data_IF_169859330125
#
_entry.id   IF_169859330125
#
_cell.length_a   1.000
_cell.length_b   1.000
_cell.length_c   1.000
_cell.angle_alpha   90.00
_cell.angle_beta   90.00
_cell.angle_gamma   90.00
#
_symmetry.space_group_name_H-M   'P 1'
#
loop_
_entity.id
_entity.type
_entity.pdbx_description
1 polymer ?
#
# COMPACT_ATOMS: atom_id res chain seq x y z
N UNK A 1 -4.71 -9.76 -14.07
CA UNK A 1 -5.21 -8.56 -12.90
C UNK A 1 -5.73 -6.95 -13.45
N UNK A 2 -6.20 -6.63 -13.02
CA UNK A 2 -6.42 -5.09 -12.92
C UNK A 2 -5.38 -4.22 -11.78
N UNK A 3 -4.86 -3.06 -12.68
CA UNK A 3 -4.15 -2.39 -11.99
C UNK A 3 -4.91 -1.41 -10.88
N UNK A 4 -5.60 -2.07 -9.86
CA UNK A 4 -6.42 -1.33 -8.92
C UNK A 4 -6.54 -1.82 -7.61
N UNK A 5 -6.55 -0.88 -6.48
CA UNK A 5 -7.30 -1.70 -4.95
C UNK A 5 -8.70 -1.20 -5.16
N UNK A 6 -9.17 -2.46 -4.35
CA UNK A 6 -10.34 -1.98 -4.00
C UNK A 6 -10.70 -2.11 -2.60
N UNK A 7 -11.38 -1.18 -1.55
CA UNK A 7 -11.88 -1.27 -0.21
C UNK A 7 -13.15 -1.22 -0.24
N UNK A 8 -13.65 -1.82 0.64
CA UNK A 8 -15.05 -1.99 0.69
C UNK A 8 -15.23 -1.44 2.31
N UNK A 9 -17.03 -1.23 2.36
CA UNK A 9 -17.37 -0.83 3.36
C UNK A 9 -17.06 -2.06 4.68
N UNK A 10 -16.79 -3.06 4.78
CA UNK A 10 -16.76 -4.26 5.88
C UNK A 10 -15.22 -4.34 6.02
N UNK A 11 -14.19 -3.09 5.74
CA UNK A 11 -12.95 -2.80 5.57
C UNK A 11 -12.26 -4.06 5.01
N UNK A 12 -12.56 -4.37 4.17
CA UNK A 12 -11.39 -5.62 3.86
C UNK A 12 -10.88 -4.50 2.30
N UNK A 13 -9.63 -5.05 2.11
CA UNK A 13 -8.93 -4.75 0.99
C UNK A 13 -8.23 -5.69 0.15
N UNK A 14 -8.34 -4.91 -1.02
CA UNK A 14 -7.94 -6.03 -2.34
C UNK A 14 -6.85 -5.51 -2.96
N UNK A 15 -5.88 -6.55 -3.59
CA UNK A 15 -5.01 -5.51 -4.28
C UNK A 15 -4.92 -6.32 -5.72
N UNK A 16 -5.07 -5.48 -6.64
CA UNK A 16 -4.50 -6.28 -8.12
C UNK A 16 -6.16 -7.53 -8.55
N UNK A 17 -7.16 -6.87 -8.00
CA UNK A 17 -8.01 -8.40 -8.04
C UNK A 17 -8.11 -8.43 -9.96
N UNK A 18 -9.15 -9.47 -10.17
CA UNK A 18 -9.39 -10.28 -10.98
C UNK A 18 -10.71 -9.58 -11.89
N UNK A 19 -11.21 -9.03 -13.08
CA UNK A 19 -12.49 -8.78 -13.15
C UNK A 19 -13.95 -9.77 -12.54
N UNK A 20 -12.85 -11.11 -12.61
CA UNK A 20 -14.12 -11.59 -11.53
C UNK A 20 -14.50 -11.37 -10.30
N UNK A 21 -13.20 -11.24 -9.60
CA UNK A 21 -13.43 -11.11 -8.15
C UNK A 21 -13.87 -9.64 -7.81
N UNK A 22 -13.62 -8.54 -8.84
CA UNK A 22 -14.18 -7.18 -8.95
C UNK A 22 -15.58 -7.62 -9.06
N UNK A 23 -16.09 -8.21 -10.00
CA UNK A 23 -17.66 -8.35 -10.34
C UNK A 23 -18.46 -9.14 -8.90
N UNK A 24 -17.42 -10.17 -8.50
CA UNK A 24 -18.25 -10.47 -7.50
C UNK A 24 -18.26 -9.53 -6.16
N UNK A 25 -17.50 -8.94 -5.66
CA UNK A 25 -17.20 -7.56 -4.74
C UNK A 25 -18.22 -6.27 -5.24
N UNK A 26 -19.06 -6.31 -6.52
CA UNK A 26 -20.35 -5.18 -6.76
C UNK A 26 -21.13 -6.44 -6.90
N UNK A 27 -21.71 -6.99 -6.87
CA UNK A 27 -22.72 -7.88 -6.71
C UNK A 27 -23.34 -8.44 -5.57
N UNK A 28 -22.56 -8.03 -4.40
CA UNK A 28 -22.95 -8.52 -2.80
C UNK A 28 -23.31 -7.17 -1.97
N UNK A 29 -22.63 -6.03 -2.77
CA UNK A 29 -23.11 -4.39 -2.19
C UNK A 29 -24.85 -4.86 -2.43
N UNK A 30 -25.17 -3.94 -1.15
CA UNK A 30 -26.56 -4.15 -0.75
C UNK A 30 -26.43 -5.13 0.65
N UNK A 31 -25.71 -5.73 0.63
CA UNK A 31 -25.97 -6.71 2.28
C UNK A 31 -25.51 -5.93 3.15
N UNK A 32 -25.69 -6.88 4.33
CA UNK A 32 -25.46 -5.95 5.47
C UNK A 32 -24.31 -5.92 5.99
N UNK A 33 -23.74 -4.79 6.02
CA UNK A 33 -22.46 -3.85 6.25
C UNK A 33 -21.68 -3.60 4.95
N UNK A 34 -22.11 -4.20 3.83
CA UNK A 34 -21.46 -4.11 2.52
C UNK A 34 -22.34 -3.65 1.41
N UNK A 35 -22.60 -1.66 1.93
CA UNK A 35 -23.37 -1.14 0.74
C UNK A 35 -22.30 -0.19 -0.36
N UNK A 36 -20.85 -0.45 0.12
CA UNK A 36 -19.98 0.84 -1.14
C UNK A 36 -18.88 0.16 -1.28
N UNK A 37 -18.28 0.14 -2.65
CA UNK A 37 -16.79 0.08 -2.37
C UNK A 37 -16.47 1.05 -2.99
N UNK A 38 -14.81 1.61 -2.86
CA UNK A 38 -13.93 2.28 -3.42
C UNK A 38 -12.88 1.97 -4.39
N UNK A 39 -12.73 2.12 -5.04
CA UNK A 39 -12.01 1.57 -6.01
C UNK A 39 -10.82 2.98 -6.81
N UNK A 40 -9.15 2.27 -6.64
CA UNK A 40 -8.26 3.47 -6.90
C UNK A 40 -7.38 2.65 -8.31
N UNK A 41 -6.23 3.37 -8.90
CA UNK A 41 -5.96 2.77 -9.46
C UNK A 41 -3.96 2.48 -8.49
N UNK A 42 -3.73 1.87 -9.17
CA UNK A 42 -2.33 1.27 -8.85
C UNK A 42 -1.48 2.13 -9.98
N UNK A 43 -0.64 3.20 -9.00
CA UNK A 43 -0.12 3.65 -8.03
C UNK A 43 -1.42 4.42 -7.58
N UNK A 44 -2.17 4.96 -6.90
CA UNK A 44 -3.17 5.91 -6.38
C UNK A 44 -2.71 6.87 -6.49
N UNK A 45 -4.00 7.98 -7.60
CA UNK A 45 -3.54 9.47 -7.92
C UNK A 45 -4.54 10.02 -6.73
N UNK A 46 -3.92 11.46 -6.64
CA UNK A 46 -4.66 12.64 -6.27
C UNK A 46 -6.18 12.44 -7.06
N UNK A 47 -7.47 13.12 -6.07
CA UNK A 47 -9.03 12.90 -6.76
C UNK A 47 -8.93 11.83 -7.54
N UNK A 48 -8.37 10.97 -7.43
CA UNK A 48 -8.74 10.11 -9.11
C UNK A 48 -9.20 8.57 -8.37
N UNK A 49 -10.56 8.45 -8.39
CA UNK A 49 -11.08 7.23 -7.80
C UNK A 49 -12.55 7.07 -8.58
N UNK A 50 -13.23 5.88 -8.33
CA UNK A 50 -14.73 5.51 -8.60
C UNK A 50 -15.12 4.67 -7.37
N UNK A 51 -16.13 4.86 -7.15
CA UNK A 51 -16.65 4.24 -6.00
C UNK A 51 -18.15 4.02 -6.43
N UNK A 52 -18.91 2.89 -5.94
CA UNK A 52 -20.16 2.12 -5.95
C UNK A 52 -20.76 2.60 -4.68
N UNK A 53 -22.22 3.02 -4.57
CA UNK A 53 -23.05 2.69 -4.03
C UNK A 53 -24.51 2.45 -3.94
N UNK A 54 -24.52 1.27 -3.05
CA UNK A 54 -26.15 0.67 -3.73
C UNK A 54 -26.48 -0.07 -2.18
N UNK A 55 -28.21 -0.08 -1.68
CA UNK A 55 -28.95 -0.46 -0.55
C UNK A 55 -29.96 -1.18 -1.18
N UNK A 56 -30.14 -2.59 -0.67
CA UNK A 56 -31.08 -3.27 -1.19
C UNK A 56 -32.79 -2.91 -1.59
N UNK A 57 -32.73 -3.22 -2.89
CA UNK A 57 -34.23 -2.66 -3.62
C UNK A 57 -33.75 -1.16 -3.86
N UNK A 58 -32.78 -0.36 -4.15
CA UNK A 58 -32.70 0.70 -4.93
C UNK A 58 -31.80 0.75 -6.03
N UNK A 59 -31.40 1.69 -6.75
CA UNK A 59 -30.89 1.88 -7.91
C UNK A 59 -28.78 1.56 -7.20
N UNK A 60 -28.31 1.38 -8.12
CA UNK A 60 -26.86 1.77 -8.17
C UNK A 60 -25.98 2.92 -8.19
N UNK A 61 -25.69 3.58 -7.21
CA UNK A 61 -25.06 5.15 -7.85
C UNK A 61 -23.67 4.64 -7.85
N UNK A 62 -23.02 5.08 -9.39
CA UNK A 62 -21.80 4.87 -9.67
C UNK A 62 -21.33 6.45 -9.31
N UNK A 63 -20.11 6.54 -8.90
CA UNK A 63 -19.53 7.72 -9.02
C UNK A 63 -17.81 7.73 -9.37
N UNK A 64 -17.32 8.52 -10.40
CA UNK A 64 -16.04 8.77 -10.14
C UNK A 64 -15.74 10.14 -10.41
N UNK A 65 -14.26 10.13 -9.74
CA UNK A 65 -13.37 11.52 -9.86
C UNK A 65 -12.24 11.14 -10.80
N UNK A 66 -12.14 12.94 -11.07
CA UNK A 66 -11.29 12.86 -12.90
C UNK A 66 -9.97 13.85 -12.24
N UNK A 67 -9.21 13.48 -11.26
CA UNK A 67 -7.55 14.55 -10.93
C UNK A 67 -7.96 16.18 -10.52
N UNK A 68 -9.47 16.07 -9.71
CA UNK A 68 -10.41 17.56 -9.00
C UNK A 68 -11.36 16.68 -8.36
N UNK A 69 -11.47 17.54 -7.49
CA UNK A 69 -12.83 18.02 -6.45
C UNK A 69 -13.81 18.33 -7.59
N UNK A 70 -13.88 19.61 -8.37
CA UNK A 70 -14.70 19.92 -9.51
C UNK A 70 -14.92 19.23 -10.44
N UNK A 71 -14.39 17.79 -10.82
CA UNK A 71 -14.66 16.91 -12.06
C UNK A 71 -15.13 15.77 -11.27
N UNK A 72 -16.04 15.50 -10.06
CA UNK A 72 -16.92 14.67 -9.42
C UNK A 72 -17.91 14.79 -10.43
N UNK A 73 -18.60 12.76 -11.03
CA UNK A 73 -18.86 12.99 -12.04
C UNK A 73 -20.21 11.75 -11.32
N UNK A 74 -21.40 11.21 -11.45
CA UNK A 74 -22.01 10.55 -10.87
C UNK A 74 -22.71 10.04 -12.17
N UNK A 75 -23.62 8.90 -12.02
CA UNK A 75 -25.12 8.19 -12.60
C UNK A 75 -25.07 7.21 -11.93
N UNK A 76 -26.62 7.15 -12.19
CA UNK A 76 -27.15 5.80 -11.67
C UNK A 76 -27.20 4.66 -12.58
N UNK A 77 -27.68 3.42 -12.16
CA UNK A 77 -27.31 2.57 -13.11
C UNK A 77 -28.07 1.08 -12.39
N UNK A 78 -29.19 0.59 -13.08
CA UNK A 78 -30.11 -0.12 -12.98
C UNK A 78 -30.24 -1.83 -12.42
N UNK A 79 -28.44 -2.14 -12.51
CA UNK A 79 -28.08 -3.20 -12.06
C UNK A 79 -26.35 -3.54 -11.70
N UNK A 80 -26.17 -4.36 -11.43
CA UNK A 80 -24.78 -4.78 -11.16
C UNK A 80 -24.19 -4.73 -12.45
N UNK A 81 -24.30 -5.51 -13.47
CA UNK A 81 -23.70 -5.39 -14.90
C UNK A 81 -23.22 -4.29 -15.53
N UNK A 82 -23.85 -3.62 -15.25
CA UNK A 82 -23.33 -2.49 -15.80
C UNK A 82 -22.19 -1.89 -14.65
N UNK A 83 -23.03 -1.67 -13.78
CA UNK A 83 -21.65 -0.78 -12.78
C UNK A 83 -20.09 -1.91 -12.98
N UNK A 84 -20.18 -3.05 -12.97
CA UNK A 84 -19.05 -3.80 -13.02
C UNK A 84 -18.53 -3.83 -14.19
N UNK A 85 -18.96 -3.36 -15.64
CA UNK A 85 -18.74 -3.18 -16.79
C UNK A 85 -18.26 -1.96 -16.72
N UNK A 86 -18.95 -0.77 -16.40
CA UNK A 86 -18.12 0.62 -16.22
C UNK A 86 -16.77 0.62 -15.28
N UNK A 87 -16.59 -0.20 -13.91
CA UNK A 87 -15.44 0.11 -13.21
C UNK A 87 -14.60 -0.91 -13.64
N UNK A 88 -14.86 -1.78 -14.42
CA UNK A 88 -13.80 -2.51 -15.14
C UNK A 88 -13.16 -1.67 -16.19
N UNK A 89 -13.94 -1.16 -17.23
CA UNK A 89 -13.64 -0.11 -18.09
C UNK A 89 -12.47 1.26 -17.32
N UNK A 90 -12.99 1.46 -16.41
CA UNK A 90 -12.26 2.70 -15.39
C UNK A 90 -11.21 1.98 -15.24
N UNK A 91 -10.85 0.60 -14.88
CA UNK A 91 -9.99 0.26 -14.36
C UNK A 91 -8.86 0.39 -15.12
N UNK A 92 -9.36 -0.16 -16.29
CA UNK A 92 -8.50 -0.62 -17.75
C UNK A 92 -7.70 0.31 -18.62
N UNK A 93 -8.52 1.80 -17.95
CA UNK A 93 -8.36 3.37 -19.25
C UNK A 93 -8.74 2.74 -20.37
N UNK A 94 -10.03 1.77 -20.64
CA UNK A 94 -10.40 1.58 -21.47
C UNK A 94 -11.16 2.92 -22.65
N UNK A 95 -10.81 3.20 -23.81
CA UNK A 95 -11.74 4.39 -24.36
C UNK A 95 -12.84 4.18 -24.36
N UNK A 96 -13.33 4.98 -24.07
CA UNK A 96 -14.82 4.97 -23.96
C UNK A 96 -15.78 4.29 -22.75
N UNK A 97 -15.03 4.00 -21.64
CA UNK A 97 -15.97 3.69 -20.86
C UNK A 97 -16.73 4.01 -20.36
N UNK A 98 -16.98 4.83 -20.08
CA UNK A 98 -18.00 5.72 -19.55
C UNK A 98 -19.38 5.87 -21.16
N UNK A 99 -18.99 5.53 -21.67
CA UNK A 99 -20.14 5.49 -23.04
C UNK A 99 -21.20 4.65 -22.54
N UNK A 100 -22.46 5.68 -23.01
CA UNK A 100 -23.82 5.06 -22.77
C UNK A 100 -24.21 5.42 -21.65
N UNK A 101 -23.89 6.02 -20.70
CA UNK A 101 -24.06 6.45 -19.27
C UNK A 101 -24.58 7.76 -19.34
N UNK A 102 -25.75 8.40 -18.59
CA UNK A 102 -25.55 9.72 -18.32
C UNK A 102 -25.04 10.47 -17.30
N UNK A 103 -23.82 10.53 -17.17
CA UNK A 103 -22.99 10.97 -16.04
C UNK A 103 -23.34 12.15 -16.06
N UNK A 104 -23.78 13.10 -14.63
CA UNK A 104 -24.12 13.92 -14.26
C UNK A 104 -22.74 14.69 -13.66
N UNK A 105 -22.44 16.18 -13.73
CA UNK A 105 -21.57 16.96 -12.93
C UNK A 105 -21.84 16.78 -11.30
N UNK A 106 -21.24 16.10 -10.35
CA UNK A 106 -21.70 16.19 -8.51
C UNK A 106 -21.00 17.42 -8.27
N UNK A 107 -21.88 18.49 -8.11
CA UNK A 107 -20.79 19.96 -7.53
C UNK A 107 -20.18 19.86 -5.79
N UNK A 108 -19.54 19.72 -6.05
CA UNK A 108 -19.31 19.69 -4.60
C UNK A 108 -18.13 20.94 -4.00
N UNK A 109 -18.93 22.32 -4.72
CA UNK A 109 -18.18 23.33 -4.52
C UNK A 109 -17.41 23.84 -4.97
N UNK A 110 -17.03 25.00 -4.94
CA UNK A 110 -15.21 25.05 -5.19
C UNK A 110 -14.46 24.39 -4.13
N UNK A 111 -13.15 24.17 -5.35
CA UNK A 111 -11.78 23.89 -5.10
C UNK A 111 -11.15 24.68 -3.42
N UNK A 112 -11.15 24.22 -2.52
CA UNK A 112 -10.31 24.75 -1.22
C UNK A 112 -8.82 25.03 -1.55
N UNK A 113 -8.82 26.31 -1.35
CA UNK A 113 -7.03 26.91 -2.01
C UNK A 113 -6.45 26.50 -0.48
N UNK A 114 -5.23 25.67 -0.65
CA UNK A 114 -4.52 25.48 0.61
C UNK A 114 -3.09 26.19 0.57
N UNK A 115 -3.68 27.04 1.77
CA UNK A 115 -1.74 27.56 1.70
C UNK A 115 -0.71 27.26 1.97
N UNK A 116 0.13 27.99 1.43
CA UNK A 116 1.86 27.60 1.13
C UNK A 116 1.90 27.65 2.52
N UNK A 117 2.95 26.57 3.18
CA UNK A 117 3.76 26.36 4.30
C UNK A 117 4.59 27.38 4.40
N UNK A 118 4.37 27.40 5.88
CA UNK A 118 4.93 28.71 6.54
C UNK A 118 5.83 28.48 7.51
N UNK A 119 6.70 27.57 7.02
CA UNK A 119 7.58 26.88 7.75
C UNK A 119 8.99 27.69 7.12
N UNK A 120 10.14 27.41 8.44
CA UNK A 120 11.19 28.09 8.16
C UNK A 120 12.14 27.18 6.96
N UNK A 121 13.22 27.33 6.30
CA UNK A 121 13.84 26.72 5.37
C UNK A 121 14.51 25.76 6.21
N UNK A 122 15.03 25.39 7.57
CA UNK A 122 14.87 23.98 7.94
C UNK A 122 14.27 23.57 8.42
N UNK A 123 12.74 23.79 8.75
CA UNK A 123 12.07 22.66 9.17
C UNK A 123 11.33 22.28 8.13
N UNK A 124 11.34 23.41 7.24
CA UNK A 124 11.07 22.62 5.40
C UNK A 124 11.94 21.47 4.62
N UNK A 125 12.66 21.66 5.05
CA UNK A 125 13.73 20.60 4.45
C UNK A 125 13.76 19.19 5.69
N UNK A 126 14.03 19.23 6.76
CA UNK A 126 13.63 18.38 7.80
C UNK A 126 12.53 17.57 7.09
N UNK A 127 11.12 18.72 7.30
CA UNK A 127 9.76 17.74 6.82
C UNK A 127 9.28 16.79 5.36
N UNK A 128 10.39 17.60 4.41
CA UNK A 128 10.24 16.96 3.37
C UNK A 128 11.01 15.96 3.10
N UNK A 129 12.57 15.83 3.89
CA UNK A 129 13.58 14.67 3.94
C UNK A 129 12.35 13.46 4.76
N UNK A 130 11.72 13.78 5.73
CA UNK A 130 10.82 12.40 6.50
C UNK A 130 9.92 11.87 5.54
N UNK A 131 9.46 12.87 4.79
CA UNK A 131 8.66 12.57 4.03
C UNK A 131 9.09 11.36 2.50
N UNK A 132 9.94 12.20 2.09
CA UNK A 132 10.54 11.26 1.14
C UNK A 132 11.17 9.91 1.42
N UNK A 133 12.16 10.06 2.93
CA UNK A 133 12.63 8.66 3.58
C UNK A 133 11.38 7.75 3.88
N UNK A 134 10.01 8.22 4.38
CA UNK A 134 8.76 7.28 4.52
C UNK A 134 8.11 6.83 2.77
N UNK A 135 8.21 7.92 1.90
CA UNK A 135 7.75 7.14 0.45
C UNK A 135 8.91 6.69 0.00
N UNK A 136 10.45 7.00 -0.01
CA UNK A 136 11.16 5.12 -0.27
C UNK A 136 10.99 4.31 0.51
N UNK A 137 10.16 3.67 0.97
CA UNK A 137 9.99 2.82 1.99
C UNK A 137 9.01 2.05 0.91
N UNK A 138 7.79 2.70 0.47
CA UNK A 138 7.09 2.33 -0.32
C UNK A 138 5.78 1.48 0.13
N UNK A 139 5.73 1.51 1.26
CA UNK A 139 4.62 0.65 2.16
C UNK A 139 4.00 1.87 2.87
N UNK A 140 3.82 3.52 3.10
CA UNK A 140 2.81 4.22 3.76
C UNK A 140 1.92 4.72 2.64
N UNK A 141 0.59 4.23 2.74
CA UNK A 141 -0.51 5.19 1.93
C UNK A 141 -0.02 6.52 2.10
N UNK A 142 -1.05 7.07 0.79
CA UNK A 142 -1.12 9.02 1.24
C UNK A 142 -1.50 9.20 2.05
N UNK A 143 -2.84 8.67 2.74
CA UNK A 143 -3.28 9.19 3.91
C UNK A 143 -2.22 8.91 5.73
N UNK A 144 -1.18 8.21 5.35
CA UNK A 144 -0.60 7.78 6.50
C UNK A 144 0.66 9.05 6.63
N UNK A 145 1.17 8.90 5.27
CA UNK A 145 2.73 10.09 5.34
C UNK A 145 1.75 11.77 5.00
N UNK A 146 0.27 11.95 4.49
CA UNK A 146 -0.29 13.18 5.40
C UNK A 146 -0.15 13.29 6.82
N UNK A 147 -0.65 12.09 7.23
CA UNK A 147 -0.91 11.90 8.96
C UNK A 147 0.58 12.35 9.32
N UNK A 148 1.83 11.74 9.25
CA UNK A 148 3.38 11.75 9.41
C UNK A 148 3.65 13.68 9.26
N UNK A 149 3.37 14.12 7.70
CA UNK A 149 3.82 14.98 7.60
C UNK A 149 3.07 16.28 8.55
N UNK A 150 1.95 16.32 8.82
CA UNK A 150 0.86 17.34 9.82
C UNK A 150 1.89 17.12 11.22
N UNK A 151 1.86 15.28 11.50
CA UNK A 151 2.36 15.05 13.10
C UNK A 151 4.14 15.64 13.30
N UNK A 152 4.56 15.91 12.12
CA UNK A 152 6.37 15.80 12.77
C UNK A 152 7.10 16.80 13.05
N UNK A 153 6.46 17.99 12.85
CA UNK A 153 6.99 19.57 13.39
C UNK A 153 6.28 19.69 14.88
N UNK A 154 4.82 18.94 15.20
CA UNK A 154 4.29 19.51 16.62
C UNK A 154 5.32 19.17 18.10
N UNK A 155 5.13 19.85 18.29
CA UNK A 155 5.73 20.34 19.11
C UNK A 155 5.29 20.94 20.70
N UNK A 156 5.03 20.53 21.78
CA UNK A 156 3.88 20.59 22.55
C UNK A 156 2.70 21.59 22.24
N UNK A 157 1.55 22.87 22.25
CA UNK A 157 0.66 23.15 21.91
C UNK A 157 0.97 24.08 20.29
N UNK A 158 2.41 23.83 19.64
CA UNK A 158 2.31 24.50 18.48
C UNK A 158 2.40 23.02 16.84
N UNK A 159 1.51 23.40 16.30
CA UNK A 159 0.85 22.67 15.22
C UNK A 159 1.15 23.28 13.66
N UNK A 160 2.65 23.86 13.39
CA UNK A 160 2.93 24.91 12.47
C UNK A 160 2.27 24.00 10.75
N UNK A 161 1.76 22.95 10.50
CA UNK A 161 1.21 22.12 9.41
C UNK A 161 0.19 21.73 9.78
N UNK A 162 -1.27 22.28 8.95
CA UNK A 162 -2.64 21.94 8.81
C UNK A 162 -2.40 20.15 7.87
N UNK A 163 -3.93 19.98 8.34
CA UNK A 163 -3.97 18.35 7.59
C UNK A 163 -3.72 18.65 5.69
N UNK A 164 -4.20 19.82 5.62
CA UNK A 164 -4.53 20.27 4.13
C UNK A 164 -3.06 20.27 3.99
N UNK A 165 -2.28 21.21 4.01
CA UNK A 165 -0.94 21.58 3.75
C UNK A 165 0.14 20.10 3.76
N UNK A 166 -0.38 19.64 4.74
CA UNK A 166 0.35 18.03 5.03
C UNK A 166 0.00 17.32 3.29
N UNK A 167 -1.18 17.09 3.14
CA UNK A 167 -1.59 16.32 2.42
C UNK A 167 -1.12 17.45 0.57
N UNK A 168 -1.30 18.05 0.88
CA UNK A 168 -0.46 18.98 -0.72
C UNK A 168 1.04 18.77 -1.05
N UNK A 169 1.45 19.30 0.31
CA UNK A 169 3.15 18.30 0.11
C UNK A 169 3.29 17.05 0.15
N UNK A 170 2.36 15.98 0.10
CA UNK A 170 2.49 14.78 0.44
C UNK A 170 2.20 14.57 -1.36
N UNK A 171 1.01 15.07 -1.75
CA UNK A 171 0.07 15.01 -3.26
C UNK A 171 1.40 15.11 -4.26
N UNK A 172 2.26 16.23 -4.30
CA UNK A 172 3.48 16.65 -4.97
C UNK A 172 3.97 15.62 -5.04
N UNK A 173 4.79 15.61 -4.25
CA UNK A 173 5.98 14.14 -3.74
C UNK A 173 5.35 12.81 -3.66
N UNK A 174 3.98 12.62 -3.82
CA UNK A 174 3.52 11.01 -4.45
C UNK A 174 3.79 11.18 -5.91
N UNK A 175 3.27 12.37 -6.47
CA UNK A 175 3.50 12.20 -7.75
C UNK A 175 4.65 12.65 -8.78
N UNK A 176 5.58 12.60 -8.39
CA UNK A 176 7.14 12.97 -8.35
C UNK A 176 7.68 11.64 -8.36
N UNK A 177 6.74 10.67 -7.59
CA UNK A 177 7.41 9.36 -7.07
C UNK A 177 6.86 8.59 -8.03
N UNK A 178 5.58 8.57 -8.33
CA UNK A 178 4.57 8.23 -9.50
C UNK A 178 5.30 8.23 -10.86
N UNK A 179 5.76 9.35 -11.54
CA UNK A 179 6.67 9.66 -12.61
C UNK A 179 7.64 8.90 -12.49
N UNK A 180 8.42 9.13 -11.31
CA UNK A 180 10.17 8.06 -11.30
C UNK A 180 9.50 6.60 -11.21
N UNK A 181 8.84 6.27 -11.37
CA UNK A 181 8.34 4.69 -11.50
C UNK A 181 7.61 4.31 -12.55
N UNK A 182 7.36 4.93 -13.48
CA UNK A 182 6.94 4.61 -14.59
C UNK A 182 8.23 4.49 -15.92
N UNK A 183 9.54 4.57 -15.78
CA UNK A 183 10.89 4.83 -15.81
C UNK A 183 11.32 3.48 -15.66
N UNK A 184 11.15 2.95 -14.52
CA UNK A 184 11.13 1.37 -13.83
C UNK A 184 10.88 0.22 -14.74
N UNK A 185 11.64 -0.63 -15.28
CA UNK A 185 11.60 -1.62 -16.18
C UNK A 185 12.13 -2.98 -15.63
N UNK A 186 11.01 -3.92 -15.76
CA UNK A 186 11.11 -5.15 -15.15
C UNK A 186 10.34 -5.44 -13.76
N UNK A 187 10.84 -6.16 -13.34
CA UNK A 187 10.65 -7.09 -11.71
C UNK A 187 11.54 -6.20 -10.81
N UNK A 188 11.52 -5.53 -9.45
CA UNK A 188 11.92 -4.70 -8.76
C UNK A 188 12.83 -5.91 -7.93
N UNK A 189 13.60 -5.45 -7.19
CA UNK A 189 13.99 -6.31 -6.34
C UNK A 189 12.85 -6.79 -4.69
N UNK A 190 12.55 -5.77 -4.65
CA UNK A 190 10.91 -5.74 -3.30
C UNK A 190 10.01 -6.50 -3.87
N UNK A 191 9.64 -6.81 -5.25
CA UNK A 191 9.20 -7.57 -5.79
C UNK A 191 9.67 -9.03 -5.78
N UNK A 192 10.78 -9.31 -5.77
CA UNK A 192 11.53 -10.73 -6.15
C UNK A 192 11.13 -10.85 -4.50
N UNK A 193 11.61 -9.88 -3.45
CA UNK A 193 11.61 -10.28 -1.56
C UNK A 193 10.38 -10.35 -1.39
N UNK A 194 9.25 -9.69 -2.55
CA UNK A 194 7.73 -10.38 -2.17
C UNK A 194 7.59 -11.75 -2.22
N UNK A 195 7.70 -11.91 -3.68
CA UNK A 195 7.87 -13.39 -4.00
C UNK A 195 8.47 -14.63 -3.09
N UNK A 196 9.52 -13.92 -2.52
CA UNK A 196 9.70 -15.29 -1.60
C UNK A 196 9.02 -15.06 -0.80
N UNK A 197 8.49 -14.30 0.34
CA UNK A 197 7.93 -14.17 1.41
C UNK A 197 6.85 -15.01 1.19
N UNK A 198 6.05 -14.94 -0.05
CA UNK A 198 4.86 -15.70 -0.92
C UNK A 198 5.25 -16.79 -0.52
N UNK A 199 6.20 -17.24 -1.17
CA UNK A 199 6.68 -18.81 -1.00
C UNK A 199 7.10 -19.26 0.16
N UNK A 200 7.85 -18.38 1.23
CA UNK A 200 7.51 -19.29 2.74
C UNK A 200 6.40 -19.29 3.53
N UNK A 201 5.13 -18.17 2.89
CA UNK A 201 4.09 -18.13 3.98
C UNK A 201 3.34 -19.85 3.21
N UNK A 202 3.66 -19.94 1.74
CA UNK A 202 3.03 -21.28 0.96
C UNK A 202 3.73 -22.38 2.18
N UNK A 203 5.24 -22.37 2.46
CA UNK A 203 5.59 -22.97 3.22
C UNK A 203 5.68 -23.61 4.83
N UNK A 204 4.78 -22.90 5.07
CA UNK A 204 4.47 -22.76 6.36
C UNK A 204 5.01 -21.80 7.36
N UNK A 205 5.71 -21.14 7.09
CA UNK A 205 6.81 -19.84 7.77
C UNK A 205 5.55 -18.55 7.56
N UNK A 206 5.60 -18.27 8.89
CA UNK A 206 5.29 -17.02 8.92
C UNK A 206 5.59 -15.58 8.62
N UNK A 207 5.84 -14.94 7.16
CA UNK A 207 6.85 -14.69 6.76
C UNK A 207 5.86 -13.17 6.66
N UNK A 208 6.29 -11.63 7.43
CA UNK A 208 5.84 -10.27 7.40
C UNK A 208 7.05 -9.60 6.70
N UNK A 209 6.41 -8.59 6.00
CA UNK A 209 7.24 -7.48 5.17
C UNK A 209 6.68 -6.11 6.42
N UNK A 210 7.87 -5.47 6.28
CA UNK A 210 7.66 -3.83 6.73
C UNK A 210 6.56 -4.05 8.10
N UNK A 211 7.25 -5.34 8.97
CA UNK A 211 6.06 -5.67 10.12
C UNK A 211 7.08 -4.55 11.32
N UNK A 212 5.58 -4.43 12.02
CA UNK A 212 5.92 -2.92 13.41
C UNK A 212 6.72 -2.34 12.88
N UNK A 213 7.48 -1.40 14.32
CA UNK A 213 8.19 -0.07 14.08
C UNK A 213 9.28 -0.73 14.29
N UNK A 214 10.06 -1.71 15.16
CA UNK A 214 11.20 -1.95 15.30
C UNK A 214 11.33 -3.58 15.87
N UNK A 215 12.67 -4.19 15.90
CA UNK A 215 12.71 -5.42 16.49
C UNK A 215 12.00 -5.87 17.80
N UNK A 216 11.88 -5.03 18.55
CA UNK A 216 11.02 -5.27 20.05
C UNK A 216 9.68 -5.35 20.04
N UNK A 217 8.92 -4.65 18.85
CA UNK A 217 7.44 -4.88 18.93
C UNK A 217 7.54 -5.77 17.81
N UNK A 218 8.27 -6.28 16.78
CA UNK A 218 7.92 -7.29 15.81
C UNK A 218 7.98 -8.92 16.90
N UNK A 219 9.22 -8.84 17.83
CA UNK A 219 9.46 -10.03 18.26
C UNK A 219 8.33 -10.37 19.33
N UNK A 220 7.45 -9.10 20.05
CA UNK A 220 6.35 -9.26 21.02
C UNK A 220 5.20 -9.78 20.04
N UNK A 221 4.89 -9.20 18.90
CA UNK A 221 3.84 -9.53 18.37
C UNK A 221 3.78 -11.04 16.85
N UNK A 222 4.83 -11.20 16.33
CA UNK A 222 5.12 -12.09 15.20
C UNK A 222 4.51 -13.33 15.36
N UNK A 223 4.40 -14.07 16.85
CA UNK A 223 3.47 -14.90 17.51
C UNK A 223 2.32 -15.33 17.47
N UNK A 224 1.67 -14.07 17.07
CA UNK A 224 -0.07 -13.52 16.74
C UNK A 224 -0.41 -14.03 15.18
N UNK A 225 0.72 -13.78 14.31
CA UNK A 225 0.52 -13.35 13.15
C UNK A 225 0.44 -14.61 11.99
N UNK A 226 1.13 -15.51 12.51
CA UNK A 226 0.80 -17.44 12.04
C UNK A 226 -0.38 -18.08 12.46
N UNK A 227 -0.54 -18.92 11.66
CA UNK A 227 -1.20 -20.16 12.10
C UNK A 227 -0.65 -20.93 13.24
N UNK A 228 -1.74 -21.82 14.05
CA UNK A 228 -0.86 -22.74 15.10
C UNK A 228 0.01 -24.22 14.69
N UNK A 229 -0.40 -24.27 13.44
CA UNK A 229 0.95 -25.33 12.49
C UNK A 229 2.12 -24.47 11.89
N UNK A 230 2.27 -23.06 12.20
CA UNK A 230 3.32 -22.26 11.79
C UNK A 230 4.89 -22.70 12.71
N UNK A 231 5.85 -23.16 11.75
CA UNK A 231 7.14 -23.71 12.72
C UNK A 231 8.36 -22.72 13.17
N UNK A 232 7.93 -21.76 12.53
CA UNK A 232 9.01 -20.29 12.47
C UNK A 232 8.45 -19.04 11.40
N UNK A 233 9.19 -18.16 12.15
CA UNK A 233 8.73 -17.01 11.56
C UNK A 233 10.09 -16.59 10.66
N UNK A 234 9.66 -15.22 9.55
CA UNK A 234 10.92 -14.14 9.24
C UNK A 234 10.15 -12.85 8.92
N UNK A 235 10.65 -12.00 9.69
CA UNK A 235 10.39 -10.52 8.56
C UNK A 235 11.45 -9.40 8.87
N UNK A 236 10.84 -8.40 8.21
CA UNK A 236 11.25 -7.05 8.48
C UNK A 236 10.62 -5.78 9.06
N UNK A 237 11.21 -5.09 9.87
CA UNK A 237 10.46 -3.85 10.53
C UNK A 237 10.71 -2.53 9.69
N UNK A 238 9.74 -1.30 10.21
CA UNK A 238 10.30 -0.18 9.79
C UNK A 238 11.56 0.61 9.24
N UNK A 239 12.33 0.10 10.37
CA UNK A 239 13.73 0.61 10.65
C UNK A 239 14.75 0.17 9.82
N UNK A 240 14.29 -1.12 9.52
CA UNK A 240 14.61 -1.88 8.74
C UNK A 240 14.71 -1.47 7.00
N UNK A 241 13.48 -1.23 6.70
CA UNK A 241 13.06 -0.57 4.93
C UNK A 241 13.35 0.99 5.24
N UNK A 242 13.88 1.52 6.56
CA UNK A 242 14.28 3.01 5.87
C UNK A 242 16.19 2.70 5.67
N UNK A 243 16.46 1.60 5.94
CA UNK A 243 17.65 1.37 6.01
C UNK A 243 18.24 0.69 4.27
N UNK A 244 17.08 -0.48 3.99
CA UNK A 244 16.86 -0.75 2.83
C UNK A 244 17.01 0.34 2.04
N UNK A 245 15.66 1.34 1.78
CA UNK A 245 15.55 2.93 1.33
C UNK A 245 16.89 4.11 1.10
N UNK A 246 17.62 4.04 2.33
CA UNK A 246 19.07 4.26 2.26
C UNK A 246 20.24 3.77 1.67
N UNK A 247 19.99 2.65 0.97
CA UNK A 247 21.07 1.88 0.31
C UNK A 247 22.01 0.92 1.25
N UNK A 248 21.64 0.97 2.69
CA UNK A 248 21.98 0.10 3.43
C UNK A 248 21.93 -1.44 3.56
N UNK A 249 21.47 -1.40 2.95
CA UNK A 249 21.08 -3.36 3.04
C UNK A 249 19.83 -3.39 3.84
N UNK A 250 18.77 -4.46 3.50
CA UNK A 250 17.30 -4.88 4.36
C UNK A 250 18.14 -6.28 5.00
N UNK A 251 17.45 -5.80 6.52
CA UNK A 251 18.42 -7.24 7.62
C UNK A 251 17.09 -8.13 7.95
N UNK A 252 16.93 -9.28 8.14
CA UNK A 252 15.56 -10.34 7.96
C UNK A 252 15.97 -10.72 9.45
N UNK A 253 15.11 -10.75 10.46
CA UNK A 253 14.88 -11.63 11.29
C UNK A 253 14.10 -12.41 11.21
N UNK A 254 14.17 -14.03 11.87
CA UNK A 254 13.60 -15.13 11.85
C UNK A 254 13.68 -15.68 13.07
N UNK A 255 13.33 -16.65 13.05
CA UNK A 255 13.19 -18.15 14.30
C UNK A 255 12.17 -18.83 13.76
N UNK A 256 12.54 -20.20 14.75
CA UNK A 256 11.53 -20.87 15.63
C UNK A 256 10.89 -20.80 16.59
N UNK A 257 9.26 -21.32 16.46
CA UNK A 257 8.28 -20.62 17.53
C UNK A 257 8.26 -21.74 19.06
N UNK A 258 9.44 -22.70 18.43
CA UNK A 258 9.58 -23.87 19.99
C UNK A 258 11.11 -23.01 20.43
N UNK A 259 11.65 -22.20 20.07
CA UNK A 259 13.07 -21.38 21.48
C UNK A 259 14.01 -21.74 20.44
N UNK A 260 14.27 -22.99 19.65
CA UNK A 260 15.17 -24.03 19.43
C UNK A 260 16.28 -23.41 18.61
N UNK A 261 17.22 -23.21 19.03
CA UNK A 261 18.56 -23.12 18.27
C UNK A 261 18.49 -24.03 16.54
N UNK A 262 18.25 -25.11 16.64
CA UNK A 262 18.10 -26.30 15.77
C UNK A 262 16.85 -25.64 14.82
N UNK A 263 15.73 -25.38 15.02
CA UNK A 263 14.92 -24.88 14.50
C UNK A 263 15.19 -23.80 14.01
N UNK A 264 15.62 -22.57 14.29
CA UNK A 264 15.98 -21.37 14.03
C UNK A 264 16.95 -21.09 12.68
N UNK A 265 17.76 -22.30 13.25
CA UNK A 265 18.80 -22.63 12.32
C UNK A 265 18.12 -23.20 10.86
N UNK A 266 17.59 -24.09 10.92
CA UNK A 266 16.67 -24.59 10.08
C UNK A 266 15.71 -23.68 8.95
N UNK A 267 15.36 -22.47 9.76
CA UNK A 267 14.19 -22.05 8.88
C UNK A 267 15.10 -20.45 8.48
N UNK A 268 16.37 -20.84 8.92
CA UNK A 268 17.26 -19.48 8.79
C UNK A 268 17.77 -20.41 7.15
N UNK A 269 18.16 -21.25 6.85
CA UNK A 269 17.75 -21.88 5.37
C UNK A 269 17.08 -22.06 4.95
N UNK A 270 16.07 -22.02 4.92
CA UNK A 270 14.92 -22.34 4.16
C UNK A 270 14.86 -20.55 4.15
N UNK A 271 14.96 -19.67 4.40
CA UNK A 271 14.67 -18.44 3.97
C UNK A 271 15.41 -18.02 3.43
N UNK A 272 17.07 -18.21 3.52
CA UNK A 272 18.30 -18.09 2.66
C UNK A 272 18.01 -18.80 1.53
N UNK A 273 17.66 -19.62 1.14
CA UNK A 273 17.22 -20.53 -0.02
C UNK A 273 16.10 -20.15 -0.65
N UNK A 274 15.24 -19.63 -0.58
CA UNK A 274 13.92 -18.87 -1.22
C UNK A 274 14.35 -17.24 -1.79
N UNK A 275 14.95 -16.54 -0.60
CA UNK A 275 15.77 -15.49 -1.49
C UNK A 275 16.70 -15.61 -2.30
N UNK A 276 17.45 -16.65 -2.59
CA UNK A 276 18.59 -17.38 -3.93
C UNK A 276 17.83 -17.27 -4.36
N UNK A 277 16.37 -18.22 -4.53
CA UNK A 277 15.69 -18.65 -5.75
C UNK A 277 15.28 -17.65 -6.42
N UNK A 278 14.69 -16.38 -5.66
CA UNK A 278 14.47 -15.42 -6.55
C UNK A 278 15.47 -13.85 -6.93
N UNK A 279 16.75 -14.98 -6.99
CA UNK A 279 18.06 -13.88 -7.66
C UNK A 279 18.65 -12.80 -6.24
N UNK A 280 18.32 -12.42 -4.95
CA UNK A 280 18.55 -11.49 -4.09
C UNK A 280 19.54 -11.82 -3.86
N UNK A 281 20.80 -10.77 -3.78
CA UNK A 281 21.68 -11.50 -2.65
C UNK A 281 21.56 -11.20 -1.30
N UNK A 282 22.30 -12.77 -0.35
CA UNK A 282 22.00 -12.85 0.52
C UNK A 282 23.43 -13.33 1.40
N UNK A 283 23.81 -12.12 2.54
CA UNK A 283 24.98 -12.88 3.72
C UNK A 283 24.22 -13.68 4.93
N UNK A 284 24.44 -14.63 4.80
CA UNK A 284 24.15 -14.89 6.37
C UNK A 284 25.34 -16.13 6.45
N UNK A 285 25.78 -16.37 7.54
CA UNK A 285 27.04 -17.81 7.93
C UNK A 285 26.44 -18.37 8.99
N UNK A 286 24.95 -18.97 8.54
CA UNK A 286 24.46 -19.88 9.45
C UNK A 286 23.99 -20.31 10.95
N UNK A 287 24.22 -18.96 11.43
CA UNK A 287 24.22 -18.86 13.23
C UNK A 287 22.99 -18.42 13.50
N UNK A 288 22.29 -19.02 14.36
CA UNK A 288 20.37 -18.25 14.44
C UNK A 288 20.98 -17.40 15.65
N UNK A 289 22.21 -16.91 16.09
CA UNK A 289 22.54 -15.73 16.83
C UNK A 289 22.41 -14.44 15.70
N UNK A 290 22.57 -14.80 14.39
CA UNK A 290 22.67 -13.67 13.53
C UNK A 290 21.60 -13.43 12.16
N UNK A 291 21.61 -11.51 12.31
CA UNK A 291 20.19 -11.82 10.76
C UNK A 291 21.14 -11.94 9.50
N UNK A 292 19.63 -12.07 8.63
CA UNK A 292 20.11 -12.24 7.68
C UNK A 292 20.23 -11.09 6.86
N UNK A 293 21.07 -10.67 6.23
CA UNK A 293 21.39 -9.51 5.46
C UNK A 293 21.01 -9.66 3.58
N UNK A 294 20.50 -8.51 3.21
CA UNK A 294 20.42 -8.38 1.87
C UNK A 294 21.35 -7.40 1.38
N UNK A 295 21.98 -7.41 1.01
CA UNK A 295 23.16 -6.21 0.23
C UNK A 295 24.31 -7.07 -0.99
N UNK A 296 24.10 -6.25 -1.71
CA UNK A 296 23.62 -4.56 -2.03
C UNK A 296 22.26 -5.15 -2.73
N UNK A 297 21.83 -4.68 -2.44
CA UNK A 297 20.31 -4.57 -2.84
C UNK A 297 19.25 -2.67 -3.41
N UNK A 298 18.90 -3.31 -4.57
CA UNK A 298 18.20 -2.21 -5.05
C UNK A 298 16.74 -1.68 -4.77
N UNK A 299 16.49 -1.13 -3.81
CA UNK A 299 15.33 -0.92 -3.20
C UNK A 299 14.38 -0.11 -3.88
N UNK A 300 13.63 -0.29 -4.83
CA UNK A 300 12.86 0.26 -6.21
C UNK A 300 11.53 -0.16 -5.41
N UNK A 301 10.72 0.31 -4.28
CA UNK A 301 9.29 -0.86 -3.87
C UNK A 301 8.27 0.28 -5.16
N UNK A 302 7.78 -0.29 -5.64
CA UNK A 302 6.26 0.49 -5.92
C UNK A 302 5.41 1.08 -5.55
N UNK A 303 4.98 2.28 -5.26
CA UNK A 303 3.80 2.60 -4.61
C UNK A 303 2.38 2.06 -5.01
N UNK A 304 1.99 1.77 -4.17
CA UNK A 304 -0.01 0.82 -4.57
C UNK A 304 -0.79 1.60 -3.93
N UNK A 305 -0.48 2.45 -2.76
CA UNK A 305 -2.19 3.13 -2.63
C UNK A 305 -2.97 2.98 -1.56
#
# INVERSE_FOLDING_TARGET
MLEIVVKTENGERHVRVSAEELAGLVRRIGDEGDRFLVVQRIPDLPDAFAQVWHEKGGDYTLEHRDGAATRHFQVTADGPGTVVAALTGWARQDAGWDAGLDWALLDMGPAREVPPLDLDARESEELERRVREMLAGGYASRAELTEIAEEYLVSGDRRPVSREQAGALVDRMWLERVEEQSSWRGETDPERLTRAFEALRESGITARENFTCCRTCGESEIGGEGGPDARGFVYFHTQCTDSAAAGQGLMLLYGGFDGSSETTTAVGHEVVAALKATGLPTEWDGSPDRAITLTPLDWRRRLVG
#
